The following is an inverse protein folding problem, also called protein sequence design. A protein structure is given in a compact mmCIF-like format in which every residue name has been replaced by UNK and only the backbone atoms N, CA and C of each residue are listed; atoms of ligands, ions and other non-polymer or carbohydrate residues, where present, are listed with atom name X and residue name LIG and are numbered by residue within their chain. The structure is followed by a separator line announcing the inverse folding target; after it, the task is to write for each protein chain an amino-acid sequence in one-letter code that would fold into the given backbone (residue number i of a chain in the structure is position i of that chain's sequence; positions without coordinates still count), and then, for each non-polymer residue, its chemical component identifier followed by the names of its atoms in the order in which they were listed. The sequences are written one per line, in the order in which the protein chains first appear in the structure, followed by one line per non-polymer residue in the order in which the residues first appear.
data_IF_398013288848
#
_entry.id   IF_398013288848
#
_cell.length_a   1.000
_cell.length_b   1.000
_cell.length_c   1.000
_cell.angle_alpha   90.00
_cell.angle_beta   90.00
_cell.angle_gamma   90.00
#
_symmetry.space_group_name_H-M   'P 1'
#
loop_
_entity.id
_entity.type
_entity.pdbx_description
1 polymer ?
#
# COMPACT_ATOMS: atom_id res chain seq x y z
N UNK A 1 -8.77 -8.72 -21.01
CA UNK A 1 -8.31 -8.30 -21.85
C UNK A 1 -8.33 -6.66 -20.97
N UNK A 2 -7.14 -6.28 -20.68
CA UNK A 2 -6.96 -4.43 -20.43
C UNK A 2 -6.76 -3.99 -21.50
N UNK A 3 -7.58 -2.77 -21.64
CA UNK A 3 -7.11 -1.80 -22.44
C UNK A 3 -5.76 -0.21 -21.60
N UNK A 4 -5.35 0.47 -21.83
CA UNK A 4 -4.65 1.30 -21.71
C UNK A 4 -4.50 2.57 -22.29
N UNK A 5 -4.60 3.82 -21.38
CA UNK A 5 -4.45 4.77 -21.97
C UNK A 5 -3.59 5.69 -21.19
N UNK A 6 -2.83 6.69 -21.64
CA UNK A 6 -1.82 7.57 -20.99
C UNK A 6 -2.20 9.00 -21.16
N UNK A 7 -2.84 9.91 -20.09
CA UNK A 7 -3.42 11.33 -20.48
C UNK A 7 -2.03 11.78 -20.73
N UNK A 8 -2.66 13.26 -21.41
CA UNK A 8 -1.27 14.63 -21.51
C UNK A 8 -0.18 14.85 -20.23
N UNK A 9 -1.23 14.70 -19.26
CA UNK A 9 -0.25 15.31 -17.96
C UNK A 9 0.66 13.65 -17.18
N UNK A 10 0.41 12.97 -18.19
CA UNK A 10 1.03 11.36 -17.30
C UNK A 10 0.52 10.46 -16.35
N UNK A 11 -1.01 11.13 -16.33
CA UNK A 11 -1.56 9.71 -15.64
C UNK A 11 -1.92 8.33 -17.09
N UNK A 12 -1.73 7.09 -16.03
CA UNK A 12 -2.01 6.57 -16.35
C UNK A 12 -3.10 5.65 -16.28
N UNK A 13 -3.85 5.63 -17.23
CA UNK A 13 -5.13 4.46 -17.08
C UNK A 13 -5.37 3.20 -17.48
N UNK A 14 -5.85 2.00 -16.81
CA UNK A 14 -5.84 0.78 -16.55
C UNK A 14 -7.58 0.41 -17.07
N UNK A 15 -7.89 -0.39 -17.76
CA UNK A 15 -9.69 -0.70 -17.52
C UNK A 15 -9.27 -1.79 -17.76
N UNK A 16 -9.91 -3.21 -17.13
CA UNK A 16 -10.78 -4.18 -17.49
C UNK A 16 -12.07 -4.34 -17.56
N UNK A 17 -12.84 -3.95 -18.88
CA UNK A 17 -13.99 -4.14 -18.68
C UNK A 17 -15.25 -5.34 -18.63
N UNK A 18 -15.59 -5.98 -17.90
CA UNK A 18 -16.29 -6.85 -17.49
C UNK A 18 -18.39 -6.48 -17.37
N UNK A 19 -18.56 -6.59 -18.73
CA UNK A 19 -20.22 -6.32 -18.76
C UNK A 19 -20.78 -7.18 -17.89
N UNK A 20 -20.74 -8.60 -17.21
CA UNK A 20 -21.53 -9.15 -17.00
C UNK A 20 -21.80 -9.06 -15.40
N UNK A 21 -20.67 -7.92 -15.24
CA UNK A 21 -20.77 -7.47 -13.66
C UNK A 21 -21.66 -6.83 -13.30
N UNK A 22 -22.40 -6.28 -11.95
CA UNK A 22 -22.89 -5.35 -11.40
C UNK A 22 -22.42 -4.31 -10.59
N UNK A 23 -20.95 -4.35 -10.40
CA UNK A 23 -20.42 -3.88 -9.78
C UNK A 23 -18.92 -3.05 -10.17
N UNK A 24 -18.40 -2.15 -10.02
CA UNK A 24 -17.16 -1.65 -10.68
C UNK A 24 -16.10 -1.05 -9.40
N UNK A 25 -14.77 -1.47 -9.56
CA UNK A 25 -13.88 -1.51 -8.46
C UNK A 25 -13.03 -0.42 -9.16
N UNK A 26 -12.45 0.49 -8.56
CA UNK A 26 -11.61 1.25 -8.85
C UNK A 26 -10.60 1.74 -7.88
N UNK A 27 -9.08 1.69 -8.09
CA UNK A 27 -7.98 1.70 -7.27
C UNK A 27 -6.89 2.53 -8.25
N UNK A 28 -6.51 3.52 -6.86
CA UNK A 28 -5.70 4.61 -7.06
C UNK A 28 -4.72 4.60 -6.47
N UNK A 29 -3.37 4.19 -7.40
CA UNK A 29 -1.77 3.26 -7.19
C UNK A 29 -1.15 4.56 -7.14
N UNK A 30 -0.69 5.12 -6.27
CA UNK A 30 0.71 6.36 -6.35
C UNK A 30 1.95 5.54 -5.78
N UNK A 31 3.03 5.64 -6.39
CA UNK A 31 4.71 5.81 -6.57
C UNK A 31 5.43 5.81 -5.27
N UNK A 32 5.34 5.18 -4.09
CA UNK A 32 5.30 5.70 -3.34
C UNK A 32 4.56 4.79 -1.61
N UNK A 33 6.12 5.10 -0.65
CA UNK A 33 6.03 3.59 0.38
C UNK A 33 6.84 4.01 1.41
N UNK A 34 7.63 3.19 2.30
CA UNK A 34 8.71 3.17 3.57
C UNK A 34 9.74 2.95 2.71
N UNK A 35 10.25 2.87 1.37
CA UNK A 35 11.19 2.70 0.76
C UNK A 35 11.07 4.02 0.70
N UNK A 36 10.76 5.49 0.47
CA UNK A 36 10.84 6.57 0.07
C UNK A 36 11.46 7.34 1.33
N UNK A 37 11.32 6.89 2.30
CA UNK A 37 11.51 7.45 3.81
C UNK A 37 12.69 7.37 4.38
N UNK A 38 13.36 8.32 4.91
CA UNK A 38 14.80 8.64 5.77
C UNK A 38 14.30 7.87 7.17
N UNK A 39 15.36 7.63 8.03
CA UNK A 39 15.25 7.52 9.51
C UNK A 39 13.57 7.92 9.65
N UNK A 40 14.28 9.39 9.83
CA UNK A 40 13.48 10.13 10.08
C UNK A 40 12.35 10.46 9.95
N UNK A 41 11.84 9.75 9.30
CA UNK A 41 10.85 10.07 8.35
C UNK A 41 9.98 8.95 8.62
N UNK A 42 10.18 7.56 8.84
CA UNK A 42 9.80 6.39 8.90
C UNK A 42 8.14 5.97 9.23
N UNK A 43 7.57 5.69 8.18
CA UNK A 43 5.99 6.14 8.67
C UNK A 43 5.19 7.07 7.90
N UNK A 44 6.33 7.79 7.66
CA UNK A 44 4.95 8.67 6.59
C UNK A 44 4.41 8.47 5.20
N UNK A 45 4.55 7.54 4.30
CA UNK A 45 3.00 7.12 3.69
C UNK A 45 2.03 6.31 4.13
N UNK A 46 2.31 5.93 5.30
CA UNK A 46 1.45 5.13 5.72
C UNK A 46 0.61 6.45 7.05
N UNK A 47 1.30 7.30 7.61
CA UNK A 47 0.31 8.14 8.26
C UNK A 47 -0.02 8.87 7.04
N UNK A 48 0.07 9.24 5.97
CA UNK A 48 -0.29 10.08 5.17
C UNK A 48 -1.98 9.35 4.47
N UNK A 49 -1.75 8.19 4.44
CA UNK A 49 -2.82 6.91 4.19
C UNK A 49 -3.96 7.40 4.80
N UNK A 50 -3.84 7.30 6.17
CA UNK A 50 -4.65 7.35 7.02
C UNK A 50 -5.15 8.74 7.11
N UNK A 51 -4.49 9.96 7.15
CA UNK A 51 -4.91 11.32 6.78
C UNK A 51 -5.93 11.34 5.47
N UNK A 52 -5.60 10.91 4.70
CA UNK A 52 -6.56 10.73 3.37
C UNK A 52 -8.26 10.29 3.59
N UNK A 53 -8.20 10.04 5.40
CA UNK A 53 -9.56 9.72 5.10
C UNK A 53 -10.55 10.43 6.03
N UNK A 54 -9.54 11.57 6.62
CA UNK A 54 -9.93 12.47 7.68
C UNK A 54 -10.24 14.16 7.29
N UNK A 55 -10.45 14.67 6.11
CA UNK A 55 -11.25 15.03 5.32
C UNK A 55 -10.92 15.77 4.41
N UNK A 56 -11.40 16.44 3.40
CA UNK A 56 -10.72 17.01 2.00
C UNK A 56 -12.16 18.51 2.42
N UNK A 57 -11.87 19.63 1.35
CA UNK A 57 -12.65 20.72 1.35
C UNK A 57 -13.93 20.13 0.79
N UNK A 58 -14.47 19.40 -0.02
CA UNK A 58 -15.73 18.92 0.06
C UNK A 58 -16.37 18.34 0.81
N UNK A 59 -15.41 17.23 1.40
CA UNK A 59 -16.28 16.40 2.63
C UNK A 59 -15.10 16.66 3.96
N UNK A 60 -15.38 17.99 4.76
CA UNK A 60 -14.57 18.04 5.90
C UNK A 60 -14.73 17.14 6.69
N UNK A 61 -15.39 16.32 7.05
CA UNK A 61 -15.18 15.02 7.93
C UNK A 61 -14.81 13.75 7.74
N UNK A 62 -14.46 12.72 8.58
CA UNK A 62 -14.05 11.60 8.45
C UNK A 62 -15.80 10.71 8.27
N UNK A 63 -16.54 11.36 8.79
CA UNK A 63 -18.03 10.89 8.55
C UNK A 63 -18.89 10.81 7.22
N UNK A 64 -18.29 12.24 6.51
CA UNK A 64 -18.87 12.40 4.84
C UNK A 64 -17.97 11.60 4.05
N UNK A 65 -17.05 11.15 4.31
CA UNK A 65 -16.04 9.98 3.69
C UNK A 65 -16.73 9.12 3.87
N UNK A 66 -16.52 8.39 4.54
CA UNK A 66 -16.82 6.80 5.12
C UNK A 66 -18.77 7.19 4.51
N UNK A 67 -19.83 8.18 4.80
CA UNK A 67 -21.14 7.62 4.74
C UNK A 67 -21.42 7.55 2.83
N UNK A 68 -20.49 8.18 2.28
CA UNK A 68 -20.63 9.13 0.65
C UNK A 68 -20.80 7.23 0.52
N UNK A 69 -19.56 6.60 0.45
CA UNK A 69 -19.59 4.82 0.02
C UNK A 69 -19.88 3.76 0.68
N UNK A 70 -20.83 4.29 1.92
CA UNK A 70 -21.07 3.06 2.66
C UNK A 70 -22.55 3.01 2.41
N UNK A 71 -23.10 4.82 2.69
CA UNK A 71 -24.48 5.10 2.38
C UNK A 71 -25.01 4.35 0.78
N UNK A 72 -24.10 4.17 0.10
CA UNK A 72 -24.55 3.55 -1.06
C UNK A 72 -24.13 1.43 -1.28
N UNK A 73 -23.78 1.42 -0.85
CA UNK A 73 -23.55 -0.24 -0.24
C UNK A 73 -21.84 -0.59 -0.57
N UNK A 74 -21.00 0.67 -0.86
CA UNK A 74 -19.85 0.65 -1.09
C UNK A 74 -18.71 0.19 -0.23
N UNK A 75 -17.97 -0.21 -0.46
CA UNK A 75 -16.61 -0.67 0.58
C UNK A 75 -15.62 0.06 -0.12
N UNK A 76 -14.95 0.93 0.75
CA UNK A 76 -13.44 1.86 0.23
C UNK A 76 -12.15 1.29 1.28
N UNK A 77 -11.11 1.02 0.71
CA UNK A 77 -10.38 0.73 1.71
C UNK A 77 -8.60 1.57 0.65
N UNK A 78 -7.82 1.26 2.02
CA UNK A 78 -6.29 1.64 1.39
C UNK A 78 -5.11 0.64 2.06
N UNK A 79 -4.01 0.51 1.72
CA UNK A 79 -3.01 0.34 2.25
C UNK A 79 -1.33 0.95 1.37
N UNK A 80 -0.53 0.89 2.68
CA UNK A 80 0.77 1.12 1.97
C UNK A 80 1.61 0.24 1.94
N UNK A 81 2.22 -0.19 0.95
CA UNK A 81 3.61 -1.05 1.33
C UNK A 81 4.95 -0.33 1.23
N UNK A 82 6.06 -0.56 1.13
CA UNK A 82 7.64 -0.16 0.66
C UNK A 82 7.45 0.36 -0.58
N UNK A 83 6.86 0.12 -1.84
CA UNK A 83 7.10 1.02 -3.00
C UNK A 83 5.53 1.28 -3.73
N UNK A 84 4.60 1.29 -2.86
CA UNK A 84 3.33 1.91 -3.52
C UNK A 84 2.38 2.04 -2.55
N UNK A 85 1.22 3.09 -2.27
CA UNK A 85 0.10 3.04 -1.67
C UNK A 85 -1.18 3.12 -2.21
N UNK A 86 -2.00 1.97 -2.37
CA UNK A 86 -3.52 2.24 -2.65
C UNK A 86 -4.52 2.59 -2.11
N UNK A 87 -4.94 3.87 -2.56
CA UNK A 87 -6.68 3.62 -2.31
C UNK A 87 -7.56 2.86 -3.30
N UNK A 88 -8.80 2.55 -2.44
CA UNK A 88 -9.77 1.90 -3.49
C UNK A 88 -10.92 1.99 -3.30
N UNK A 89 -11.86 1.37 -3.94
CA UNK A 89 -13.20 1.36 -3.54
C UNK A 89 -13.93 0.74 -4.73
N UNK A 90 -15.06 0.02 -4.18
CA UNK A 90 -16.22 -0.79 -4.79
C UNK A 90 -17.34 -0.24 -4.38
N UNK A 91 -18.32 -0.49 -5.94
CA UNK A 91 -20.15 0.19 -5.79
C UNK A 91 -20.24 -0.80 -6.54
N UNK A 92 -21.64 -0.53 -6.54
CA UNK A 92 -22.60 -0.61 -7.94
C UNK A 92 -22.80 -0.12 -8.49
N UNK A 93 -22.57 -0.62 -9.87
CA UNK A 93 -22.05 0.81 -11.38
C UNK A 93 -23.03 2.06 -10.90
N UNK A 94 -24.19 1.96 -10.66
CA UNK A 94 -25.06 3.19 -10.90
C UNK A 94 -24.21 4.04 -9.82
N UNK A 95 -23.41 3.91 -8.94
CA UNK A 95 -22.72 5.16 -8.06
C UNK A 95 -21.38 4.89 -8.54
N UNK A 96 -20.61 4.34 -9.80
CA UNK A 96 -19.09 4.81 -10.19
C UNK A 96 -19.00 6.22 -10.09
N UNK A 97 -19.25 7.26 -10.50
CA UNK A 97 -19.30 8.33 -10.75
C UNK A 97 -18.85 9.22 -8.72
N UNK A 98 -20.29 8.81 -8.12
CA UNK A 98 -19.68 9.19 -6.64
C UNK A 98 -18.66 8.76 -6.06
N UNK A 99 -18.14 7.30 -6.24
CA UNK A 99 -16.69 6.58 -6.19
C UNK A 99 -15.63 7.07 -6.30
N UNK A 100 -15.87 7.75 -7.69
CA UNK A 100 -14.77 8.10 -8.34
C UNK A 100 -14.38 9.84 -8.21
N UNK A 101 -15.54 10.69 -7.84
CA UNK A 101 -15.78 11.82 -7.15
C UNK A 101 -14.76 11.62 -6.13
N UNK A 102 -15.20 11.01 -5.05
CA UNK A 102 -14.39 10.84 -3.68
C UNK A 102 -13.20 10.25 -3.44
N UNK A 103 -13.07 9.41 -4.57
CA UNK A 103 -11.27 8.38 -4.42
C UNK A 103 -10.10 9.51 -4.99
N UNK A 104 -11.04 10.55 -6.06
CA UNK A 104 -10.36 11.43 -6.39
C UNK A 104 -10.15 12.95 -5.31
N UNK A 105 -11.04 12.97 -4.53
CA UNK A 105 -10.82 14.09 -3.85
C UNK A 105 -10.27 14.06 -2.40
N UNK A 106 -9.88 12.69 -2.17
CA UNK A 106 -9.43 11.78 -0.75
C UNK A 106 -7.99 12.11 -1.18
N UNK A 107 -7.69 11.73 -2.39
CA UNK A 107 -6.19 11.29 -2.87
C UNK A 107 -5.73 12.80 -3.40
N UNK A 108 -6.17 13.51 -3.84
CA UNK A 108 -5.48 14.77 -4.81
C UNK A 108 -5.75 16.28 -3.89
N UNK A 109 -6.83 16.29 -2.69
CA UNK A 109 -7.27 17.36 -1.66
C UNK A 109 -7.41 16.73 -0.34
N UNK A 110 -6.53 16.25 0.20
CA UNK A 110 -6.44 15.94 1.62
C UNK A 110 -6.38 17.37 2.45
N UNK A 111 -6.79 17.57 3.35
CA UNK A 111 -6.74 18.78 4.54
C UNK A 111 -5.59 18.62 5.16
N UNK A 112 -5.21 17.07 5.80
CA UNK A 112 -4.00 16.81 6.95
C UNK A 112 -4.74 18.24 7.69
N UNK A 113 -5.70 18.14 8.70
CA UNK A 113 -6.01 18.57 10.04
C UNK A 113 -4.82 18.36 11.10
N UNK A 114 -4.76 19.51 11.50
CA UNK A 114 -3.92 19.30 12.69
C UNK A 114 -4.26 18.73 13.90
N UNK A 115 -5.71 18.45 14.11
CA UNK A 115 -6.20 17.72 15.21
C UNK A 115 -6.47 16.57 14.73
N UNK A 116 -6.92 16.17 13.05
CA UNK A 116 -6.70 14.88 13.12
C UNK A 116 -5.85 13.92 12.99
N UNK A 117 -4.68 14.99 12.91
CA UNK A 117 -2.94 14.40 12.87
C UNK A 117 -2.91 13.59 13.92
N UNK A 118 -2.90 14.80 15.11
CA UNK A 118 -2.47 14.52 16.45
C UNK A 118 -3.61 12.96 16.94
N UNK A 119 -4.49 12.39 16.62
CA UNK A 119 -5.32 11.58 16.87
C UNK A 119 -5.05 10.36 16.29
N UNK A 120 -5.28 10.83 14.55
CA UNK A 120 -4.19 9.51 13.97
C UNK A 120 -2.87 9.00 14.35
N UNK A 121 -2.04 10.22 14.84
CA UNK A 121 -0.95 9.63 15.38
C UNK A 121 -0.91 8.50 16.55
N UNK A 122 -2.05 8.80 17.19
CA UNK A 122 -1.92 7.45 18.34
C UNK A 122 -2.65 6.57 18.14
N UNK A 123 -3.27 6.68 17.02
CA UNK A 123 -4.02 5.21 16.28
C UNK A 123 -3.12 4.62 15.74
N UNK A 124 -1.93 5.33 14.97
CA UNK A 124 -1.06 4.23 14.34
C UNK A 124 -0.06 3.92 15.38
N UNK A 125 0.17 4.27 16.40
CA UNK A 125 1.31 4.01 17.80
C UNK A 125 0.36 2.72 18.39
N UNK A 126 -0.81 2.52 18.03
CA UNK A 126 -1.65 1.24 18.56
C UNK A 126 -1.86 0.40 17.70
N UNK A 127 -1.53 0.89 16.03
CA UNK A 127 -1.33 -0.12 15.35
C UNK A 127 -0.33 -0.64 14.96
N UNK A 128 1.24 -0.17 15.64
CA UNK A 128 2.45 -0.49 15.80
C UNK A 128 2.64 -1.49 16.99
N UNK A 129 1.96 -1.31 18.56
CA UNK A 129 2.01 -1.84 19.34
C UNK A 129 1.08 -3.15 19.41
N UNK A 130 -0.08 -3.16 18.52
CA UNK A 130 -0.83 -4.40 17.88
C UNK A 130 -0.08 -5.72 17.02
N UNK A 131 0.44 -4.67 16.47
CA UNK A 131 1.88 -6.02 15.24
C UNK A 131 2.70 -6.44 15.70
N UNK A 132 3.39 -5.91 16.94
CA UNK A 132 5.00 -5.83 17.50
C UNK A 132 3.90 -6.88 19.05
N UNK A 133 3.00 -7.02 19.15
CA UNK A 133 2.15 -8.04 20.12
C UNK A 133 1.56 -9.17 19.30
N UNK A 134 1.74 -9.48 18.28
CA UNK A 134 1.64 -10.23 17.27
C UNK A 134 2.64 -11.22 16.64
N UNK A 135 2.99 -12.34 17.56
CA UNK A 135 4.46 -12.80 17.08
C UNK A 135 5.29 -13.45 15.93
N UNK A 136 3.94 -14.01 15.09
CA UNK A 136 4.11 -13.82 13.18
C UNK A 136 4.19 -12.83 12.85
N UNK A 137 3.43 -11.55 12.91
CA UNK A 137 3.75 -10.45 12.22
C UNK A 137 5.33 -9.71 12.75
N UNK A 138 5.64 -10.36 14.07
CA UNK A 138 7.03 -9.52 14.37
C UNK A 138 7.77 -10.15 13.88
N UNK A 139 7.76 -11.40 13.55
CA UNK A 139 9.15 -12.99 13.35
C UNK A 139 9.23 -12.43 11.58
N UNK A 140 8.19 -11.94 11.04
CA UNK A 140 7.91 -11.49 9.51
C UNK A 140 8.73 -10.11 9.54
N UNK A 141 8.56 -9.46 10.47
CA UNK A 141 9.08 -7.68 10.49
C UNK A 141 11.00 -8.07 10.60
N UNK A 142 11.29 -9.43 11.74
CA UNK A 142 12.38 -9.27 11.95
C UNK A 142 13.31 -10.14 11.07
N UNK A 143 12.32 -10.80 10.21
CA UNK A 143 12.93 -11.57 9.13
C UNK A 143 13.57 -10.34 7.66
N UNK A 144 12.62 -9.86 7.99
CA UNK A 144 13.07 -7.80 7.46
C UNK A 144 14.01 -7.58 7.71
N UNK A 145 14.43 -7.28 8.70
CA UNK A 145 14.98 -6.31 9.42
C UNK A 145 16.66 -6.89 9.53
N UNK A 146 16.39 -8.41 9.17
CA UNK A 146 17.81 -9.27 8.73
C UNK A 146 18.31 -9.30 7.92
N UNK A 147 17.41 -9.32 6.93
CA UNK A 147 17.78 -9.68 5.46
C UNK A 147 18.06 -8.13 4.79
N UNK A 148 17.61 -6.63 5.30
CA UNK A 148 17.98 -5.84 4.67
C UNK A 148 18.46 -4.68 6.14
N UNK A 149 19.31 -4.94 6.62
CA UNK A 149 20.07 -3.90 8.09
C UNK A 149 20.04 -2.71 7.54
N UNK A 150 19.89 -1.70 8.40
CA UNK A 150 19.73 -0.45 8.61
C UNK A 150 19.76 0.46 6.86
N UNK A 151 18.75 -0.61 6.53
CA UNK A 151 17.90 -0.13 5.26
C UNK A 151 16.32 -0.16 4.67
N UNK A 152 15.83 1.13 4.23
CA UNK A 152 14.53 1.38 3.95
C UNK A 152 13.47 -0.09 3.84
N UNK A 153 14.06 -0.85 3.09
CA UNK A 153 13.33 -1.68 2.88
C UNK A 153 13.50 -2.89 4.10
N UNK A 154 13.83 -2.93 4.89
CA UNK A 154 14.22 -3.75 6.43
C UNK A 154 13.75 -3.18 7.36
N UNK A 155 12.61 -1.73 7.29
CA UNK A 155 11.78 -1.10 8.13
C UNK A 155 10.52 -1.64 7.75
N UNK A 156 9.91 -1.33 9.05
CA UNK A 156 8.06 -1.90 9.15
C UNK A 156 8.07 -0.42 8.21
N UNK A 157 6.55 -0.91 7.48
CA UNK A 157 6.11 0.33 6.74
C UNK A 157 5.18 1.53 7.27
N UNK A 158 4.95 0.78 8.62
CA UNK A 158 3.84 1.75 10.30
C UNK A 158 5.23 2.17 10.70
N UNK A 159 6.92 2.31 10.01
CA UNK A 159 7.84 2.83 10.58
C UNK A 159 8.14 2.43 12.31
N UNK A 160 8.53 3.66 13.45
CA UNK A 160 8.90 3.35 14.54
C UNK A 160 7.91 4.02 15.28
N UNK A 161 7.73 3.79 16.67
CA UNK A 161 7.75 4.76 17.95
C UNK A 161 7.89 5.95 17.63
N UNK A 162 9.27 6.16 17.92
CA UNK A 162 10.37 6.92 17.81
C UNK A 162 9.98 8.00 16.48
N UNK A 163 10.02 7.35 15.08
CA UNK A 163 9.80 8.73 14.33
C UNK A 163 8.29 9.28 13.89
N UNK A 164 6.91 8.30 14.49
CA UNK A 164 5.44 8.88 13.94
C UNK A 164 5.34 9.04 15.24
N UNK A 165 6.20 9.51 16.50
CA UNK A 165 5.99 10.40 16.94
C UNK A 165 6.59 11.74 17.30
N UNK A 166 7.17 12.25 16.22
CA UNK A 166 7.90 13.12 15.66
C UNK A 166 8.05 13.76 14.33
N UNK A 167 6.81 13.07 13.27
CA UNK A 167 6.66 12.99 12.19
C UNK A 167 5.72 14.12 11.77
N UNK A 168 6.48 15.27 11.53
CA UNK A 168 5.59 17.00 11.41
C UNK A 168 4.77 16.46 9.84
N UNK A 169 3.39 17.48 9.90
CA UNK A 169 2.42 17.80 8.92
C UNK A 169 3.46 18.47 7.69
N UNK A 170 4.39 18.94 7.75
CA UNK A 170 5.78 19.48 6.74
C UNK A 170 6.13 18.60 6.40
N UNK A 171 6.65 17.71 6.97
CA UNK A 171 7.02 16.71 6.32
C UNK A 171 6.53 15.74 5.59
N UNK A 172 5.42 15.50 6.18
CA UNK A 172 4.71 14.31 4.70
C UNK A 172 3.89 15.02 3.82
N UNK A 173 3.80 16.60 3.82
CA UNK A 173 3.51 17.38 2.79
C UNK A 173 4.48 17.44 1.46
N UNK A 174 5.93 17.54 1.92
CA UNK A 174 6.98 17.22 1.25
C UNK A 174 6.70 15.91 0.42
N UNK A 175 6.33 15.04 0.68
CA UNK A 175 5.99 13.54 0.29
C UNK A 175 4.17 13.44 -0.72
N UNK A 176 3.78 14.29 -0.22
CA UNK A 176 2.46 14.32 -1.04
C UNK A 176 3.03 15.75 -2.15
N UNK A 177 3.69 16.78 -2.05
CA UNK A 177 3.55 17.47 -3.26
C UNK A 177 4.52 16.80 -4.65
N UNK A 178 5.58 15.85 -3.93
CA UNK A 178 6.17 14.92 -4.69
C UNK A 178 5.79 13.91 -5.20
N UNK A 179 5.15 12.78 -4.98
CA UNK A 179 4.99 11.63 -5.13
C UNK A 179 3.43 11.36 -5.62
N UNK A 180 2.58 12.56 -5.31
CA UNK A 180 0.84 12.85 -5.64
C UNK A 180 1.13 13.40 -7.08
N UNK A 181 1.42 12.90 -7.59
CA UNK A 181 1.74 13.55 -9.21
C UNK A 181 0.90 12.77 -10.43
N UNK A 182 0.78 13.18 -11.68
CA UNK A 182 -0.10 12.20 -12.49
C UNK A 182 0.99 11.52 -12.99
N UNK A 183 2.27 11.48 -13.30
CA UNK A 183 3.44 11.25 -13.77
C UNK A 183 3.82 9.88 -12.95
N UNK A 184 3.57 9.85 -11.43
CA UNK A 184 3.54 8.74 -10.82
C UNK A 184 2.31 7.69 -10.46
N UNK A 185 1.35 7.74 -10.67
CA UNK A 185 -0.33 7.47 -10.33
C UNK A 185 -0.30 6.66 -11.53
N UNK A 186 -1.09 5.54 -11.07
CA UNK A 186 -1.96 4.47 -12.14
C UNK A 186 -2.98 4.88 -11.10
N UNK A 187 -4.19 4.69 -12.28
CA UNK A 187 -5.81 4.02 -12.07
C UNK A 187 -6.21 3.26 -12.50
N UNK A 188 -6.54 2.46 -11.85
CA UNK A 188 -7.02 0.92 -12.65
C UNK A 188 -8.88 0.75 -12.44
N UNK A 189 -8.83 0.29 -12.99
CA UNK A 189 -11.18 0.05 -13.41
C UNK A 189 -11.26 -0.90 -13.94
N UNK A 190 -11.73 -1.87 -12.54
CA UNK A 190 -12.60 -2.72 -13.34
C UNK A 190 -14.23 -3.25 -13.08
N UNK A 191 -14.72 -3.59 -13.82
CA UNK A 191 -16.11 -3.73 -14.25
C UNK A 191 -16.58 -3.26 -15.13
N UNK A 192 -18.17 -3.76 -14.65
CA UNK A 192 -19.21 -3.14 -15.69
C UNK A 192 -18.80 -1.57 -16.31
N UNK A 193 -17.95 -1.23 -16.75
CA UNK A 193 -17.61 0.18 -17.56
C UNK A 193 -16.90 -0.09 -18.50
N UNK A 194 -16.98 0.49 -19.74
CA UNK A 194 -16.29 0.50 -20.94
C UNK A 194 -14.76 1.66 -20.66
N UNK A 195 -14.36 1.71 -21.37
CA UNK A 195 -12.73 2.13 -21.57
C UNK A 195 -12.85 3.55 -21.37
N UNK A 196 -13.78 4.12 -22.46
CA UNK A 196 -14.09 4.86 -23.14
C UNK A 196 -14.28 6.08 -21.86
N UNK A 197 -15.45 5.70 -21.26
CA UNK A 197 -15.52 6.47 -20.06
C UNK A 197 -14.73 6.44 -18.94
N UNK A 198 -14.28 5.49 -18.94
CA UNK A 198 -12.91 5.60 -17.48
C UNK A 198 -12.16 6.68 -18.05
N UNK A 199 -12.04 6.88 -19.39
CA UNK A 199 -10.77 7.90 -19.65
C UNK A 199 -11.47 8.98 -19.66
N UNK A 200 -12.91 9.20 -20.21
CA UNK A 200 -13.48 10.41 -20.06
C UNK A 200 -13.76 11.36 -18.79
N UNK A 201 -13.89 10.45 -17.71
CA UNK A 201 -14.43 10.39 -16.62
C UNK A 201 -12.97 11.21 -15.63
N UNK A 202 -11.60 10.06 -15.77
CA UNK A 202 -10.63 11.10 -15.28
C UNK A 202 -9.74 12.13 -16.18
N UNK A 203 -10.23 12.41 -17.06
CA UNK A 203 -10.03 12.97 -17.87
C UNK A 203 -10.40 14.40 -17.44
N UNK A 204 -11.64 14.56 -17.31
CA UNK A 204 -12.51 15.12 -16.52
C UNK A 204 -12.25 16.02 -15.26
N UNK A 205 -11.67 14.78 -14.49
CA UNK A 205 -11.71 15.04 -12.84
C UNK A 205 -9.43 15.55 -12.66
N UNK A 206 -8.73 14.68 -13.36
CA UNK A 206 -7.73 14.85 -13.11
C UNK A 206 -7.06 15.26 -14.52
N UNK A 207 -7.79 15.63 -15.42
CA UNK A 207 -7.09 16.56 -16.78
C UNK A 207 -5.83 17.35 -16.23
N UNK A 208 -6.35 18.67 -15.13
CA UNK A 208 -5.55 19.12 -14.85
C UNK A 208 -4.76 19.15 -13.70
N UNK A 209 -4.59 17.92 -13.07
CA UNK A 209 -3.53 17.52 -12.01
C UNK A 209 -2.31 18.27 -12.08
N UNK A 210 -1.95 18.74 -10.90
CA UNK A 210 -0.29 19.18 -10.99
C UNK A 210 0.87 18.57 -11.58
N UNK A 211 1.37 18.81 -12.91
CA UNK A 211 2.32 17.69 -13.06
C UNK A 211 3.88 17.78 -12.34
N UNK A 212 4.09 17.09 -11.82
CA UNK A 212 5.58 16.76 -10.74
C UNK A 212 6.34 15.68 -11.33
N UNK A 213 7.58 15.90 -10.20
CA UNK A 213 8.65 14.75 -10.64
C UNK A 213 8.50 14.18 -8.97
N UNK A 214 8.38 12.77 -9.36
CA UNK A 214 8.72 12.12 -8.65
C UNK A 214 10.14 12.23 -7.41
N UNK A 215 10.40 12.03 -5.88
CA UNK A 215 11.48 11.62 -5.01
C UNK A 215 12.25 10.30 -5.66
N UNK A 216 13.82 10.21 -5.95
CA UNK A 216 14.10 9.04 -5.66
C UNK A 216 13.67 8.01 -4.50
N UNK A 217 13.64 6.89 -4.43
CA UNK A 217 13.21 5.73 -3.60
C UNK A 217 15.34 5.19 -3.16
N UNK A 218 14.95 4.83 -1.70
CA UNK A 218 16.76 4.58 -1.13
C UNK A 218 17.17 3.08 -1.91
N UNK A 219 17.78 3.03 -2.48
CA UNK A 219 18.42 1.72 -3.22
C UNK A 219 18.91 0.81 -2.42
N UNK A 220 18.82 -0.43 -2.83
CA UNK A 220 19.04 -1.66 -1.93
C UNK A 220 20.27 -1.61 -2.09
N UNK A 221 21.17 -1.68 -1.02
CA UNK A 221 22.24 -2.66 -0.94
C UNK A 221 22.46 -3.95 -0.73
N UNK A 222 23.12 -5.01 -1.52
CA UNK A 222 22.96 -6.30 -0.76
C UNK A 222 24.01 -6.22 -0.61
N UNK A 223 25.07 -6.39 0.73
CA UNK A 223 26.60 -6.62 1.21
C UNK A 223 26.73 -8.16 2.20
N UNK A 224 25.60 -9.09 2.10
CA UNK A 224 25.54 -10.27 2.81
C UNK A 224 26.85 -10.89 2.50
N UNK A 225 27.50 -11.21 3.25
CA UNK A 225 28.91 -12.22 3.06
C UNK A 225 28.36 -13.56 3.81
N UNK A 226 27.79 -13.90 4.67
CA UNK A 226 27.75 -14.90 5.46
C UNK A 226 25.99 -15.00 6.12
N UNK A 227 25.52 -16.29 6.57
CA UNK A 227 24.08 -16.50 6.79
C UNK A 227 24.28 -15.32 7.78
N UNK A 228 22.58 -14.62 8.33
CA UNK A 228 22.37 -13.50 9.65
C UNK A 228 21.25 -14.53 10.24
N UNK A 229 21.53 -14.53 11.93
CA UNK A 229 20.49 -14.77 12.91
C UNK A 229 20.17 -13.78 13.69
N UNK A 230 18.71 -13.59 13.60
CA UNK A 230 18.10 -12.82 14.86
C UNK A 230 17.30 -13.69 15.73
N UNK A 231 16.88 -13.46 16.52
CA UNK A 231 16.51 -14.26 17.94
C UNK A 231 15.98 -13.02 18.88
N UNK A 232 14.36 -13.08 19.03
CA UNK A 232 13.94 -12.05 19.90
C UNK A 232 12.97 -13.40 20.68
N UNK A 233 13.31 -13.39 22.47
CA UNK A 233 12.88 -14.03 23.66
C UNK A 233 11.46 -13.53 23.51
N UNK A 234 10.41 -14.46 23.50
CA UNK A 234 8.72 -14.03 23.87
C UNK A 234 7.93 -14.59 24.69
N UNK A 235 7.13 -14.44 25.82
CA UNK A 235 6.83 -15.28 26.33
C UNK A 235 5.31 -15.96 25.70
N UNK A 236 5.94 -17.00 24.69
CA UNK A 236 4.44 -17.59 23.90
C UNK A 236 4.93 -19.18 24.17
N UNK A 237 3.72 -19.77 23.77
CA UNK A 237 3.82 -21.34 23.73
C UNK A 237 4.47 -21.99 22.24
N UNK A 238 4.60 -20.59 21.17
CA UNK A 238 4.92 -21.51 19.84
C UNK A 238 6.13 -20.68 19.52
N UNK A 239 7.24 -21.35 18.75
CA UNK A 239 8.46 -20.74 18.03
C UNK A 239 7.58 -19.95 17.21
N UNK A 240 8.25 -18.94 16.88
CA UNK A 240 7.77 -18.32 15.26
C UNK A 240 9.17 -18.75 14.13
N UNK A 241 9.45 -19.36 13.34
CA UNK A 241 10.58 -19.01 12.99
C UNK A 241 10.24 -18.51 11.45
N UNK A 242 11.05 -17.79 10.64
CA UNK A 242 11.32 -17.04 9.38
C UNK A 242 12.03 -17.72 8.72
N UNK A 243 12.29 -18.09 7.38
CA UNK A 243 13.60 -18.46 6.44
C UNK A 243 13.65 -17.26 5.50
N UNK A 244 14.78 -16.59 5.53
CA UNK A 244 14.86 -15.79 4.19
C UNK A 244 16.10 -15.77 3.44
N UNK A 245 15.82 -15.85 1.84
CA UNK A 245 16.53 -16.10 0.89
C UNK A 245 16.57 -14.96 0.41
N UNK A 246 17.61 -14.33 -0.12
CA UNK A 246 17.43 -13.07 -1.47
C UNK A 246 16.64 -13.69 -2.53
N UNK A 247 15.74 -13.30 -2.60
CA UNK A 247 14.74 -13.19 -4.30
C UNK A 247 14.87 -12.87 -5.31
N UNK A 248 14.02 -12.58 -6.32
CA UNK A 248 14.26 -11.74 -7.55
C UNK A 248 13.71 -10.79 -7.82
N UNK A 249 14.06 -9.63 -8.31
CA UNK A 249 13.49 -8.36 -8.86
C UNK A 249 12.21 -8.99 -9.52
N UNK A 250 11.12 -7.52 -9.34
CA UNK A 250 10.06 -8.14 -10.05
C UNK A 250 10.40 -7.75 -11.77
N UNK A 251 11.28 -7.30 -12.44
CA UNK A 251 11.68 -7.17 -13.53
C UNK A 251 12.46 -8.71 -13.99
N UNK A 252 13.24 -9.40 -12.87
CA UNK A 252 14.26 -10.10 -13.54
C UNK A 252 13.07 -11.48 -14.26
N UNK A 253 13.67 -12.15 -15.83
CA UNK A 253 12.67 -12.95 -16.50
C UNK A 253 12.54 -14.33 -15.74
N UNK A 254 13.09 -14.40 -14.47
CA UNK A 254 13.03 -15.91 -13.49
C UNK A 254 12.65 -15.95 -12.71
N UNK A 255 11.45 -14.53 -12.67
CA UNK A 255 10.69 -14.38 -11.49
C UNK A 255 9.37 -15.43 -11.35
N UNK A 256 9.34 -16.28 -12.67
CA UNK A 256 7.56 -17.43 -12.88
C UNK A 256 8.41 -18.57 -12.21
N UNK A 257 10.36 -18.62 -12.41
CA UNK A 257 10.51 -19.87 -11.85
C UNK A 257 10.73 -19.91 -10.77
N UNK A 258 10.91 -18.43 -10.28
CA UNK A 258 11.06 -18.31 -8.45
C UNK A 258 9.79 -18.78 -7.78
N UNK A 259 8.78 -17.95 -8.84
CA UNK A 259 7.36 -18.64 -8.23
C UNK A 259 6.94 -19.60 -8.03
N UNK A 260 7.17 -20.57 -9.05
CA UNK A 260 7.23 -21.88 -8.98
C UNK A 260 7.82 -22.64 -8.07
N UNK A 261 8.95 -22.30 -7.62
CA UNK A 261 9.84 -23.01 -6.88
C UNK A 261 9.64 -22.44 -5.50
N UNK A 262 8.79 -21.62 -4.67
CA UNK A 262 8.22 -21.39 -3.85
C UNK A 262 6.73 -21.90 -4.16
N UNK A 263 5.98 -22.05 -5.09
CA UNK A 263 4.69 -23.09 -4.96
C UNK A 263 4.91 -24.83 -4.67
N UNK A 264 6.02 -25.29 -5.35
CA UNK A 264 6.75 -26.65 -4.89
C UNK A 264 7.12 -26.38 -3.34
N UNK A 265 7.70 -25.70 -2.93
CA UNK A 265 8.11 -25.23 -1.81
C UNK A 265 7.32 -25.21 -0.50
N UNK A 266 6.42 -24.34 -0.48
CA UNK A 266 5.39 -23.92 1.15
C UNK A 266 4.07 -23.62 0.58
N UNK A 267 3.65 -23.14 -0.68
CA UNK A 267 2.56 -21.78 -1.13
C UNK A 267 0.63 -23.29 -0.45
N UNK A 268 0.65 -24.44 -1.00
CA UNK A 268 -0.16 -25.27 -1.06
C UNK A 268 -0.10 -26.66 0.12
N UNK A 269 -1.24 -27.40 0.51
CA UNK A 269 -0.92 -28.38 1.20
C UNK A 269 -0.63 -29.81 0.44
N UNK A 270 0.24 -30.01 -1.36
CA UNK A 270 0.34 -30.43 -1.56
C UNK A 270 2.02 -30.19 -1.25
N UNK A 271 2.37 -28.88 -1.18
CA UNK A 271 3.68 -29.02 -1.04
C UNK A 271 4.62 -29.50 -0.25
N UNK A 272 6.10 -29.42 -0.54
CA UNK A 272 6.75 -30.29 0.63
C UNK A 272 7.36 -29.74 1.97
N UNK A 273 7.08 -28.30 2.09
CA UNK A 273 7.12 -28.14 3.41
C UNK A 273 5.39 -28.39 4.24
N UNK A 274 4.93 -28.46 3.37
CA UNK A 274 3.25 -28.58 4.40
C UNK A 274 3.32 -30.39 4.71
N UNK A 275 3.70 -31.18 3.67
CA UNK A 275 3.59 -32.30 3.78
C UNK A 275 4.72 -32.89 4.95
N UNK A 276 5.40 -32.50 4.85
CA UNK A 276 6.71 -32.77 5.60
C UNK A 276 6.54 -32.54 7.22
N UNK A 277 6.66 -31.21 7.47
CA UNK A 277 6.45 -30.73 8.33
C UNK A 277 5.20 -31.06 9.15
N UNK A 278 3.68 -30.43 8.85
CA UNK A 278 2.60 -31.34 8.99
C UNK A 278 1.93 -32.00 8.54
N UNK A 279 2.01 -32.34 7.73
CA UNK A 279 1.19 -33.79 7.29
C UNK A 279 2.00 -35.14 7.92
N UNK A 280 3.00 -35.14 8.13
CA UNK A 280 4.26 -36.76 8.71
C UNK A 280 4.49 -36.28 9.97
N UNK A 281 4.69 -35.03 10.16
CA UNK A 281 5.86 -34.62 11.59
C UNK A 281 5.02 -33.94 12.86
N UNK A 282 3.63 -33.44 12.59
CA UNK A 282 2.67 -32.79 12.90
C UNK A 282 3.48 -31.79 13.64
N UNK A 283 4.29 -30.99 13.27
CA UNK A 283 5.21 -29.99 13.94
C UNK A 283 4.27 -28.42 13.44
#
# INVERSE_FOLDING_TARGET
MFQQTKLDNGLRIITSSMPHTRSVTLGFMVGGGSRYESDEEAGAFHFIEHLCFKGTPERPTPREISETIEGVGGVMNASTDREITTYWCKVARPHFDIALDLLVDMVCNPLFDVNELEKERSVILEELSMSNDHPDARAGLLIDETMWPNQALGRDVGGSHESVSKLSRDAMMRFVTHQYVPSNAVVSVAGNITHEEVVESFHRYLGNWTIGTPLDWFPVVNNQTAPRVRTEYRKSEQAHICLGLQGLSIDDPNRYVSDMLSTVLGEGMSSRLFLELREERGL
#
